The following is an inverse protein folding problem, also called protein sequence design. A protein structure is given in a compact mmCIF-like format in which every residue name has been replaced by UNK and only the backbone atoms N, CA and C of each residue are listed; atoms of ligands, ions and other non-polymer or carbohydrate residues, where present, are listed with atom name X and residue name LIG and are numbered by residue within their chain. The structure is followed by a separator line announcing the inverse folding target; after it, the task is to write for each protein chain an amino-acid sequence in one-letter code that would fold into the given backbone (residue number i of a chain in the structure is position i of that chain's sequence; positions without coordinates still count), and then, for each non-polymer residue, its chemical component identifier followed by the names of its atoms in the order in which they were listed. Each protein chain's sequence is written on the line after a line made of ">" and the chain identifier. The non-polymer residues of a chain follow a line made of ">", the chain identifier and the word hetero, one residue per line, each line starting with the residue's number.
data_IF_109501677447
#
_entry.id   IF_109501677447
#
_cell.length_a   1.000
_cell.length_b   1.000
_cell.length_c   1.000
_cell.angle_alpha   90.00
_cell.angle_beta   90.00
_cell.angle_gamma   90.00
#
_symmetry.space_group_name_H-M   'P 1'
#
loop_
_entity.id
_entity.type
_entity.pdbx_description
1 polymer ?
#
# COMPACT_ATOMS: atom_id res chain seq x y z
N UNK A 1 3.03 23.19 6.08
CA UNK A 1 2.60 22.29 6.93
C UNK A 1 3.45 21.12 7.17
N UNK A 2 3.76 20.97 8.99
CA UNK A 2 4.82 20.37 9.19
C UNK A 2 4.04 19.04 9.79
N UNK A 3 4.40 17.96 9.18
CA UNK A 3 4.42 16.22 9.51
C UNK A 3 4.58 15.85 10.78
N UNK A 4 5.89 16.55 11.49
CA UNK A 4 6.33 16.07 12.41
C UNK A 4 5.34 16.41 13.49
N UNK A 5 4.34 17.62 13.50
CA UNK A 5 3.81 18.42 14.29
C UNK A 5 2.19 17.51 14.55
N UNK A 6 2.19 17.04 13.05
CA UNK A 6 0.50 16.12 13.12
C UNK A 6 0.90 15.00 13.77
N UNK A 7 2.03 14.18 13.28
CA UNK A 7 2.32 12.51 14.19
C UNK A 7 2.46 13.28 15.65
N UNK A 8 2.76 13.83 16.16
CA UNK A 8 2.61 14.36 17.48
C UNK A 8 1.41 15.17 18.52
N UNK A 9 0.62 15.09 17.35
CA UNK A 9 -1.01 15.44 18.32
C UNK A 9 -1.98 14.51 18.31
N UNK A 10 -2.47 14.67 19.97
CA UNK A 10 -3.25 13.72 20.04
C UNK A 10 -4.70 13.54 19.67
N UNK A 11 -5.10 14.72 19.56
CA UNK A 11 -5.97 15.00 18.44
C UNK A 11 -6.05 15.53 16.93
N UNK A 12 -6.16 14.91 16.04
CA UNK A 12 -5.93 15.22 14.31
C UNK A 12 -7.60 15.89 13.90
N UNK A 13 -7.79 16.73 13.49
CA UNK A 13 -9.22 17.36 12.96
C UNK A 13 -9.32 15.96 11.66
N UNK A 14 -9.86 16.04 10.41
CA UNK A 14 -10.16 15.62 9.69
C UNK A 14 -9.22 15.81 8.24
N UNK A 15 -8.76 16.77 8.44
CA UNK A 15 -7.75 17.45 7.38
C UNK A 15 -6.44 16.47 7.66
N UNK A 16 -5.93 17.25 8.75
CA UNK A 16 -4.62 16.92 9.58
C UNK A 16 -4.48 15.08 9.49
N UNK A 17 -5.92 14.30 9.51
CA UNK A 17 -5.66 12.74 9.44
C UNK A 17 -5.67 12.47 8.13
N UNK A 18 -5.99 13.03 6.82
CA UNK A 18 -5.63 12.71 5.85
C UNK A 18 -4.47 12.99 5.06
N UNK A 19 -4.03 14.12 6.06
CA UNK A 19 -2.36 14.75 5.73
C UNK A 19 -1.47 13.44 5.94
N UNK A 20 -1.90 12.97 6.81
CA UNK A 20 -1.16 11.91 8.30
C UNK A 20 -1.27 10.31 7.49
N UNK A 21 -2.31 10.32 6.82
CA UNK A 21 -2.70 8.90 6.00
C UNK A 21 -2.08 8.94 4.57
N UNK A 22 -2.35 10.25 3.98
CA UNK A 22 -1.84 10.34 2.90
C UNK A 22 -0.01 10.23 3.06
N UNK A 23 0.34 10.88 3.94
CA UNK A 23 2.11 10.99 3.98
C UNK A 23 2.63 9.38 4.70
N UNK A 24 1.93 9.08 5.42
CA UNK A 24 2.00 6.95 5.59
C UNK A 24 2.27 6.43 4.48
N UNK A 25 0.95 6.24 3.68
CA UNK A 25 1.27 5.92 2.08
C UNK A 25 2.07 6.53 1.25
N UNK A 26 2.19 7.63 1.05
CA UNK A 26 3.81 8.01 0.43
C UNK A 26 5.23 7.48 0.89
N UNK A 27 5.06 7.72 2.00
CA UNK A 27 6.49 6.69 3.17
C UNK A 27 6.59 5.28 2.11
N UNK A 28 5.33 4.70 2.64
CA UNK A 28 5.14 3.31 2.29
C UNK A 28 5.94 3.12 1.02
N UNK A 29 5.09 3.73 -0.03
CA UNK A 29 5.44 3.80 -1.53
C UNK A 29 6.25 3.69 -2.35
N UNK A 30 7.01 4.92 -1.57
CA UNK A 30 8.38 5.86 -2.07
C UNK A 30 9.63 4.26 -1.77
N UNK A 31 9.31 4.55 -0.33
CA UNK A 31 10.17 3.36 0.37
C UNK A 31 10.15 1.50 -0.31
N UNK A 32 9.06 1.17 -0.76
CA UNK A 32 9.24 -0.09 -1.55
C UNK A 32 9.74 -0.06 -3.50
N UNK A 33 9.49 1.50 -3.34
CA UNK A 33 9.74 1.62 -5.11
C UNK A 33 11.33 1.95 -4.86
N UNK A 34 12.02 2.34 -3.84
CA UNK A 34 13.52 3.02 -3.88
C UNK A 34 14.23 1.62 -3.58
N UNK A 35 13.68 0.54 -2.61
CA UNK A 35 14.60 -0.71 -2.05
C UNK A 35 13.99 -1.89 -2.90
N UNK A 36 12.91 -2.06 -3.69
CA UNK A 36 12.56 -2.99 -4.49
C UNK A 36 11.48 -3.64 -3.20
N UNK A 37 10.67 -4.57 -3.87
CA UNK A 37 9.71 -5.59 -3.14
C UNK A 37 10.56 -6.68 -2.95
N UNK A 38 10.21 -7.37 -2.16
CA UNK A 38 10.55 -8.68 -1.58
C UNK A 38 10.42 -9.62 -3.24
N UNK A 39 11.39 -10.45 -3.58
CA UNK A 39 11.52 -11.29 -4.89
C UNK A 39 10.36 -11.81 -5.19
N UNK A 40 10.16 -12.91 -3.94
CA UNK A 40 8.99 -13.67 -4.06
C UNK A 40 7.57 -12.71 -4.58
N UNK A 41 7.73 -11.87 -4.18
CA UNK A 41 6.24 -10.92 -4.35
C UNK A 41 6.52 -10.64 -5.55
N UNK A 42 7.21 -10.08 -6.30
CA UNK A 42 7.91 -8.90 -7.40
C UNK A 42 7.36 -10.52 -8.53
N UNK A 43 8.00 -11.21 -8.42
CA UNK A 43 7.75 -12.36 -9.10
C UNK A 43 6.11 -12.84 -9.77
N UNK A 44 5.89 -12.60 -8.25
CA UNK A 44 4.65 -13.48 -8.04
C UNK A 44 3.52 -12.59 -8.96
N UNK A 45 3.74 -11.52 -8.38
CA UNK A 45 2.68 -10.10 -8.72
C UNK A 45 3.02 -9.67 -10.19
N UNK A 46 3.75 -10.13 -10.90
CA UNK A 46 4.68 -10.38 -12.36
C UNK A 46 3.61 -11.37 -12.99
N UNK A 47 3.69 -12.37 -12.76
CA UNK A 47 2.99 -13.62 -12.84
C UNK A 47 1.10 -13.35 -13.11
N UNK A 48 0.69 -12.86 -12.12
CA UNK A 48 -0.62 -12.01 -11.73
C UNK A 48 -0.59 -10.81 -13.08
N UNK A 49 0.33 -10.36 -13.30
CA UNK A 49 -0.09 -9.29 -14.59
C UNK A 49 0.02 -8.04 -14.11
N UNK A 50 0.59 -7.47 -12.80
CA UNK A 50 1.47 -6.78 -12.27
C UNK A 50 2.46 -6.16 -13.12
N UNK A 51 2.16 -4.73 -13.54
CA UNK A 51 3.22 -3.94 -13.52
C UNK A 51 3.98 -3.19 -12.75
N UNK A 52 5.01 -3.81 -12.26
CA UNK A 52 5.97 -2.63 -10.81
C UNK A 52 5.62 -1.34 -11.40
N UNK A 53 6.27 -1.09 -12.25
CA UNK A 53 6.65 0.05 -12.90
C UNK A 53 5.53 1.19 -12.42
N UNK A 54 4.23 0.93 -12.59
CA UNK A 54 2.81 1.57 -12.42
C UNK A 54 2.50 1.24 -11.61
N UNK A 55 2.52 0.36 -10.59
CA UNK A 55 1.72 -0.06 -9.36
C UNK A 55 2.77 0.37 -8.02
N UNK A 56 1.89 0.48 -7.18
CA UNK A 56 2.05 1.35 -6.03
C UNK A 56 2.33 0.51 -4.81
N UNK A 57 3.20 0.23 -3.73
CA UNK A 57 2.78 -0.71 -2.45
C UNK A 57 2.40 0.36 -1.69
N UNK A 58 0.99 0.05 -1.16
CA UNK A 58 0.37 1.09 0.03
C UNK A 58 1.07 0.28 1.46
N UNK A 59 1.12 -0.62 1.54
CA UNK A 59 1.29 -1.75 2.47
C UNK A 59 1.87 -3.16 2.12
N UNK A 60 2.77 -3.27 3.31
CA UNK A 60 3.43 -4.54 3.06
C UNK A 60 4.19 -4.42 4.48
N UNK A 61 3.85 -5.55 5.21
CA UNK A 61 4.21 -6.41 6.25
C UNK A 61 5.32 -7.58 6.02
N UNK A 62 5.89 -7.95 6.74
CA UNK A 62 7.46 -8.63 6.28
C UNK A 62 7.17 -9.77 7.64
N UNK A 63 7.33 -11.13 7.48
CA UNK A 63 7.55 -11.94 8.53
C UNK A 63 6.47 -11.63 9.89
N UNK A 64 5.93 -12.75 9.85
CA UNK A 64 4.77 -13.34 11.25
C UNK A 64 5.75 -14.08 12.24
N UNK A 65 5.44 -14.09 13.37
CA UNK A 65 6.43 -14.20 14.30
C UNK A 65 5.72 -16.15 13.86
N UNK A 66 7.28 -16.57 13.64
CA UNK A 66 7.45 -18.44 13.43
C UNK A 66 7.04 -18.34 12.25
N UNK A 67 6.80 -17.57 10.66
CA UNK A 67 6.62 -18.31 9.78
C UNK A 67 7.05 -17.18 9.02
N UNK A 68 8.18 -17.13 7.45
CA UNK A 68 8.23 -16.34 6.74
C UNK A 68 7.25 -16.06 5.40
N UNK A 69 6.24 -14.62 5.99
CA UNK A 69 4.91 -14.20 5.12
C UNK A 69 5.50 -13.07 5.21
N UNK A 70 4.65 -12.75 3.54
CA UNK A 70 4.29 -11.31 3.09
C UNK A 70 2.99 -10.88 2.70
N UNK A 71 2.73 -10.16 3.59
CA UNK A 71 1.27 -9.67 3.34
C UNK A 71 0.85 -8.21 3.11
N UNK A 72 -0.08 -7.36 2.80
CA UNK A 72 -0.44 -6.09 2.53
C UNK A 72 -1.58 -5.75 1.52
N UNK A 73 -1.11 -4.91 0.59
CA UNK A 73 -1.47 -3.96 -0.13
C UNK A 73 -1.23 -3.14 -1.32
N UNK A 74 -1.54 -3.48 -2.27
CA UNK A 74 -0.43 -2.79 -3.65
C UNK A 74 -1.88 -2.16 -3.90
N UNK A 75 -1.51 -1.33 -5.21
CA UNK A 75 -2.52 -0.49 -5.74
C UNK A 75 -1.98 0.01 -7.34
N UNK A 76 -2.41 -1.43 -8.43
CA UNK A 76 -2.16 -1.93 -9.50
C UNK A 76 -2.13 -0.82 -10.82
N UNK A 77 -1.31 -0.57 -11.96
CA UNK A 77 -1.73 -0.01 -12.60
C UNK A 77 -3.17 0.24 -13.29
N UNK A 78 -4.37 -1.19 -13.15
CA UNK A 78 -5.37 -0.49 -12.94
C UNK A 78 -6.33 0.43 -12.55
N UNK A 79 -5.28 0.67 -10.81
CA UNK A 79 -6.04 1.55 -9.67
C UNK A 79 -7.12 0.19 -9.03
N UNK A 80 -6.63 -0.88 -9.10
CA UNK A 80 -7.53 -2.03 -8.21
C UNK A 80 -6.48 -2.25 -6.93
N UNK A 81 -6.97 -2.21 -5.73
CA UNK A 81 -6.33 -2.46 -4.60
C UNK A 81 -6.78 -4.09 -4.55
N UNK A 82 -5.53 -4.84 -4.72
CA UNK A 82 -5.22 -5.98 -4.22
C UNK A 82 -4.58 -6.17 -3.20
N UNK A 83 -5.43 -7.26 -2.11
CA UNK A 83 -5.04 -7.50 -1.09
C UNK A 83 -4.46 -9.06 -1.13
N UNK A 84 -3.17 -9.30 -0.44
CA UNK A 84 -2.23 -10.19 -0.71
C UNK A 84 -2.05 -10.69 0.99
N UNK A 85 -1.58 -11.89 0.67
CA UNK A 85 -1.06 -12.65 1.77
C UNK A 85 -0.26 -14.22 1.20
N UNK A 86 1.15 -14.14 1.16
CA UNK A 86 1.84 -15.17 0.58
C UNK A 86 2.72 -15.89 1.29
N UNK A 87 2.71 -17.49 1.76
CA UNK A 87 4.20 -17.66 2.85
C UNK A 87 5.31 -17.94 1.59
N UNK A 88 6.85 -17.96 2.46
CA UNK A 88 7.57 -17.35 1.37
C UNK A 88 8.43 -18.19 2.30
N UNK A 89 9.79 -19.00 1.48
CA UNK A 89 11.04 -19.47 1.68
C UNK A 89 11.14 -18.05 3.10
N UNK A 90 12.77 -18.38 4.15
CA UNK A 90 13.09 -17.34 4.99
C UNK A 90 13.55 -16.55 4.08
N UNK A 91 14.02 -16.31 2.62
CA UNK A 91 14.81 -15.42 2.32
C UNK A 91 13.90 -14.36 1.33
N UNK A 92 12.70 -14.82 1.14
CA UNK A 92 11.52 -14.48 0.66
C UNK A 92 11.96 -13.88 -0.81
N UNK A 93 12.62 -15.16 -1.51
CA UNK A 93 12.98 -14.98 -2.76
C UNK A 93 11.93 -16.34 -3.26
N UNK A 94 11.03 -17.06 -2.95
CA UNK A 94 10.44 -18.21 -3.25
C UNK A 94 8.97 -18.14 -2.89
N UNK A 95 7.96 -18.02 -3.40
CA UNK A 95 6.55 -18.83 -2.97
C UNK A 95 5.95 -20.11 -2.77
N UNK A 96 5.85 -19.97 -1.58
CA UNK A 96 5.37 -22.04 -1.05
C UNK A 96 4.11 -21.73 -0.58
N UNK A 97 3.23 -20.87 -0.48
CA UNK A 97 1.58 -21.00 -0.32
C UNK A 97 1.18 -19.70 -1.13
N UNK A 98 0.34 -19.18 -1.27
CA UNK A 98 -0.44 -17.96 -1.85
C UNK A 98 -1.89 -18.45 -1.08
N UNK A 99 -2.01 -17.60 0.30
CA UNK A 99 -3.15 -17.78 0.96
C UNK A 99 -4.43 -17.32 0.68
N UNK A 100 -3.60 -15.77 0.13
CA UNK A 100 -4.65 -14.59 -0.56
C UNK A 100 -3.95 -13.94 -1.37
N UNK A 101 -4.89 -13.66 -2.53
CA UNK A 101 -4.55 -12.34 -3.95
C UNK A 101 -6.16 -11.71 -4.66
N UNK A 102 -6.41 -10.94 -4.05
CA UNK A 102 -7.75 -10.89 -3.96
C UNK A 102 -8.29 -9.19 -4.36
N UNK A 103 -8.68 -9.08 -5.56
CA UNK A 103 -9.30 -7.34 -5.85
C UNK A 103 -10.18 -7.22 -4.94
N UNK A 104 -9.68 -6.36 -4.01
CA UNK A 104 -10.75 -5.37 -2.82
C UNK A 104 -10.99 -4.14 -3.22
N UNK A 105 -10.89 -3.70 -4.72
CA UNK A 105 -11.56 -2.28 -5.08
C UNK A 105 -13.26 -2.42 -4.35
N UNK A 106 -13.95 -3.44 -4.54
CA UNK A 106 -15.11 -3.00 -4.61
C UNK A 106 -15.22 -2.73 -3.26
N UNK A 107 -14.54 -2.87 -1.49
CA UNK A 107 -14.97 -2.48 -0.49
C UNK A 107 -14.23 -1.78 -0.31
N UNK A 108 -13.27 -0.80 -0.79
CA UNK A 108 -12.99 0.59 -0.23
C UNK A 108 -13.64 1.48 -0.69
N UNK A 109 -13.24 2.68 0.26
CA UNK A 109 -13.98 4.03 0.57
C UNK A 109 -13.53 4.91 -0.89
N UNK A 110 -14.29 5.08 -1.70
CA UNK A 110 -14.08 5.97 -2.59
C UNK A 110 -14.29 7.69 -2.30
N UNK A 111 -15.36 7.69 -1.10
CA UNK A 111 -16.27 8.83 -1.00
C UNK A 111 -15.12 10.38 -0.75
N UNK A 112 -15.43 11.30 -1.72
CA UNK A 112 -14.66 12.49 -2.19
C UNK A 112 -14.71 13.32 -0.47
N UNK A 113 -15.63 13.36 0.10
CA UNK A 113 -15.72 13.53 0.99
C UNK A 113 -17.12 13.02 1.67
N UNK A 114 -16.69 12.91 2.80
CA UNK A 114 -18.62 12.11 4.39
C UNK A 114 -17.92 13.44 5.07
N UNK A 115 -18.92 13.88 5.77
CA UNK A 115 -18.79 14.60 6.88
C UNK A 115 -18.65 13.84 8.44
N UNK A 116 -17.71 14.80 8.38
CA UNK A 116 -16.89 14.02 10.27
C UNK A 116 -15.83 12.88 9.82
N UNK A 117 -15.51 12.16 8.98
CA UNK A 117 -14.36 11.74 8.42
C UNK A 117 -13.31 11.49 7.20
N UNK A 118 -13.81 12.61 6.52
CA UNK A 118 -13.50 13.15 5.43
C UNK A 118 -12.53 12.41 3.92
N UNK A 119 -11.91 12.55 3.28
CA UNK A 119 -12.01 11.68 1.81
C UNK A 119 -11.35 9.97 2.86
N UNK A 120 -11.98 9.53 1.86
CA UNK A 120 -12.32 7.90 1.87
C UNK A 120 -10.77 7.17 1.47
N UNK A 121 -10.04 6.52 2.03
CA UNK A 121 -9.09 5.86 1.70
C UNK A 121 -8.74 5.63 0.73
N UNK A 122 -9.12 4.88 -0.30
CA UNK A 122 -9.13 5.02 -1.72
C UNK A 122 -8.73 6.04 -2.76
N UNK A 123 -9.59 7.29 -2.59
CA UNK A 123 -9.31 8.93 -2.95
C UNK A 123 -8.02 9.31 -2.28
N UNK A 124 -7.47 8.86 -1.01
CA UNK A 124 -6.14 9.23 -0.77
C UNK A 124 -4.99 8.29 -1.82
N UNK A 125 -5.28 7.25 -1.40
CA UNK A 125 -4.21 6.36 -2.25
C UNK A 125 -4.37 6.21 -3.60
N UNK A 126 -4.99 6.86 -4.41
CA UNK A 126 -4.78 7.20 -5.37
C UNK A 126 -4.42 8.49 -5.61
N UNK A 127 -4.36 9.29 -4.96
CA UNK A 127 -4.03 10.78 -5.05
C UNK A 127 -2.69 10.33 -4.71
N UNK A 128 -2.04 9.55 -3.73
CA UNK A 128 -0.90 9.28 -3.46
C UNK A 128 -0.11 8.45 -4.77
N UNK A 129 -0.33 7.85 -5.43
CA UNK A 129 0.36 7.10 -6.43
C UNK A 129 0.38 8.32 -7.42
N UNK A 130 -0.32 8.65 -8.00
CA UNK A 130 -0.79 9.43 -8.86
C UNK A 130 0.87 10.40 -8.80
N UNK A 131 0.59 11.11 -7.18
CA UNK A 131 2.04 11.70 -6.43
C UNK A 131 3.26 11.24 -6.97
N UNK A 132 3.66 9.69 -6.41
CA UNK A 132 4.61 8.93 -6.50
C UNK A 132 5.08 8.57 -8.13
N UNK A 133 4.14 8.44 -9.07
CA UNK A 133 4.70 7.78 -10.32
C UNK A 133 4.96 9.08 -11.04
N UNK A 134 4.39 10.24 -10.71
CA UNK A 134 4.91 11.15 -11.27
C UNK A 134 6.27 12.09 -11.05
N UNK A 135 6.95 11.89 -10.12
CA UNK A 135 8.51 11.94 -9.51
C UNK A 135 9.53 11.28 -9.91
N UNK A 136 9.81 11.60 -11.00
CA UNK A 136 11.09 10.32 -11.52
C UNK A 136 12.28 10.89 -11.86
#
# INVERSE_FOLDING_TARGET
>A
MEIDRLLKKRQLNVQEQNAVTAHRLTETARFWRDTNTPEALARFGERQGVDWSKTVVLDLEVDFPGMPRLYGLILDQAERFIAFQIDTDSDHQHVDFVSQWEDVSAHQNYSASERGTGKGFAVIALQVRREVLAHR
#
